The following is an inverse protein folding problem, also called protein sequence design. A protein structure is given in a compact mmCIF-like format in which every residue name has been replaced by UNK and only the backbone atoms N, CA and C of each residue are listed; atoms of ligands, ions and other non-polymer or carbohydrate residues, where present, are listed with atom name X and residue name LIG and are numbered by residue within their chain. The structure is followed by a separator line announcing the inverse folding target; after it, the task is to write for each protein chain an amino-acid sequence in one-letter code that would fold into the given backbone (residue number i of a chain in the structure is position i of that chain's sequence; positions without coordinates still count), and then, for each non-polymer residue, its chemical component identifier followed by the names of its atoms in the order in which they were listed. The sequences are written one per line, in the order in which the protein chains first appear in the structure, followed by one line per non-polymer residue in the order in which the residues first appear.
data_IF_874997463604
#
_entry.id   IF_874997463604
#
_cell.length_a   1.000
_cell.length_b   1.000
_cell.length_c   1.000
_cell.angle_alpha   90.00
_cell.angle_beta   90.00
_cell.angle_gamma   90.00
#
_symmetry.space_group_name_H-M   'P 1'
#
loop_
_entity.id
_entity.type
_entity.pdbx_description
1 polymer ?
#
# COMPACT_ATOMS: atom_id res chain seq x y z
N UNK A 1 -32.65 -55.66 51.17
CA UNK A 1 -32.49 -56.38 49.59
C UNK A 1 -33.30 -55.37 48.74
N UNK A 2 -32.82 -54.10 47.93
CA UNK A 2 -31.55 -54.42 47.17
C UNK A 2 -31.49 -52.86 47.64
N UNK A 3 -29.81 -53.26 47.53
CA UNK A 3 -28.84 -52.35 47.74
C UNK A 3 -28.77 -52.13 45.64
N UNK A 4 -29.41 -50.77 45.16
CA UNK A 4 -28.76 -49.88 44.10
C UNK A 4 -28.18 -49.12 44.55
N UNK A 5 -26.70 -49.00 43.90
CA UNK A 5 -25.80 -47.80 43.88
C UNK A 5 -26.47 -47.14 43.12
N UNK A 6 -26.15 -45.35 43.27
CA UNK A 6 -26.48 -44.82 42.18
C UNK A 6 -25.33 -45.12 41.05
N UNK A 7 -26.35 -45.07 40.12
CA UNK A 7 -24.96 -45.22 38.44
C UNK A 7 -24.49 -44.13 38.72
N UNK A 8 -23.36 -43.97 38.00
CA UNK A 8 -22.71 -42.06 38.12
C UNK A 8 -23.37 -42.02 36.74
N UNK A 9 -23.66 -40.78 36.89
CA UNK A 9 -24.24 -40.45 35.81
C UNK A 9 -22.87 -39.99 34.70
N UNK A 10 -23.43 -41.32 33.87
CA UNK A 10 -22.41 -41.28 32.33
C UNK A 10 -22.42 -39.87 31.38
N UNK A 11 -21.15 -39.59 31.39
CA UNK A 11 -21.00 -38.22 30.53
C UNK A 11 -21.03 -36.61 30.75
N UNK A 12 -20.42 -36.29 31.56
CA UNK A 12 -20.13 -34.97 31.60
C UNK A 12 -19.24 -34.72 30.94
N UNK A 13 -18.76 -34.98 29.76
CA UNK A 13 -18.29 -34.60 29.15
C UNK A 13 -19.05 -33.20 28.16
N UNK A 14 -19.70 -32.23 28.58
CA UNK A 14 -20.47 -31.02 27.69
C UNK A 14 -19.08 -31.05 26.90
N UNK A 15 -18.95 -31.06 25.64
CA UNK A 15 -17.66 -30.72 24.55
C UNK A 15 -18.54 -29.02 24.93
N UNK A 16 -17.57 -28.14 25.38
CA UNK A 16 -17.92 -26.72 24.88
C UNK A 16 -17.32 -26.62 23.46
N UNK A 17 -18.46 -26.72 22.35
CA UNK A 17 -18.06 -26.59 21.18
C UNK A 17 -18.47 -25.43 20.93
N UNK A 18 -18.16 -24.19 20.44
CA UNK A 18 -18.84 -23.19 19.67
C UNK A 18 -18.70 -23.16 18.33
N UNK A 19 -19.56 -23.15 17.36
CA UNK A 19 -19.51 -22.04 15.90
C UNK A 19 -19.13 -20.48 15.73
N UNK A 20 -18.57 -20.63 14.40
CA UNK A 20 -18.54 -18.67 14.42
C UNK A 20 -19.49 -18.99 13.21
N UNK A 21 -20.09 -17.78 12.87
CA UNK A 21 -21.14 -17.36 12.04
C UNK A 21 -20.32 -17.17 11.03
N UNK A 22 -20.27 -17.40 9.33
CA UNK A 22 -20.53 -17.36 7.89
C UNK A 22 -20.87 -15.53 7.85
N UNK A 23 -21.77 -15.40 8.52
CA UNK A 23 -21.97 -13.89 8.29
C UNK A 23 -21.42 -13.04 9.18
N UNK A 24 -20.68 -13.36 9.69
CA UNK A 24 -19.56 -12.58 11.15
C UNK A 24 -19.70 -12.32 12.25
N UNK A 25 -19.01 -12.05 12.99
CA UNK A 25 -18.84 -11.80 14.56
C UNK A 25 -18.00 -11.18 15.18
N UNK A 26 -18.18 -10.73 16.58
CA UNK A 26 -17.14 -10.83 17.40
C UNK A 26 -16.73 -11.44 18.28
N UNK A 27 -15.65 -11.85 18.17
CA UNK A 27 -14.18 -12.59 18.78
C UNK A 27 -13.33 -12.09 19.73
N UNK A 28 -13.67 -12.50 21.30
CA UNK A 28 -13.03 -12.16 22.33
C UNK A 28 -11.79 -13.53 22.47
N UNK A 29 -10.87 -12.68 23.02
CA UNK A 29 -10.15 -13.91 23.56
C UNK A 29 -9.60 -13.54 25.35
N UNK A 30 -9.71 -14.21 26.10
CA UNK A 30 -9.31 -13.73 27.61
C UNK A 30 -8.55 -15.10 28.14
N UNK A 31 -7.65 -14.31 28.97
CA UNK A 31 -6.37 -15.34 29.51
C UNK A 31 -6.90 -15.33 31.18
N UNK A 32 -6.56 -16.52 31.36
CA UNK A 32 -7.00 -16.99 32.73
C UNK A 32 -5.81 -17.87 33.28
N UNK A 33 -5.96 -17.82 34.98
CA UNK A 33 -5.07 -18.91 35.64
C UNK A 33 -5.57 -20.26 35.04
N UNK A 34 -5.25 -21.29 35.55
CA UNK A 34 -5.35 -22.43 35.71
C UNK A 34 -6.21 -23.41 36.20
N UNK A 35 -6.92 -22.15 37.56
CA UNK A 35 -8.00 -21.93 38.15
C UNK A 35 -9.07 -21.33 37.59
N UNK A 36 -9.29 -20.67 36.51
CA UNK A 36 -10.01 -20.03 35.49
C UNK A 36 -10.18 -18.37 35.85
N UNK A 37 -9.56 -17.96 36.76
CA UNK A 37 -9.48 -16.68 37.34
C UNK A 37 -8.95 -15.92 36.37
N UNK A 38 -9.57 -14.96 35.58
CA UNK A 38 -9.45 -13.64 34.76
C UNK A 38 -7.56 -12.95 35.30
N UNK A 39 -6.99 -12.85 34.09
CA UNK A 39 -5.48 -12.20 34.73
C UNK A 39 -5.34 -10.99 34.12
N UNK A 40 -6.47 -10.40 33.52
CA UNK A 40 -7.00 -9.05 33.34
C UNK A 40 -6.35 -8.52 31.61
N UNK A 41 -5.88 -9.59 31.22
CA UNK A 41 -5.85 -9.67 29.48
C UNK A 41 -7.49 -10.14 28.83
N UNK A 42 -7.68 -9.19 27.79
CA UNK A 42 -9.05 -9.27 26.72
C UNK A 42 -8.37 -8.30 25.34
N UNK A 43 -8.44 -9.52 24.68
CA UNK A 43 -8.36 -9.10 23.56
C UNK A 43 -9.26 -9.11 21.84
N UNK A 44 -10.22 -8.15 21.41
CA UNK A 44 -11.18 -8.32 20.64
C UNK A 44 -11.11 -8.02 19.42
N UNK A 45 -12.12 -9.01 18.36
CA UNK A 45 -12.05 -8.57 16.61
C UNK A 45 -13.34 -8.60 16.60
N UNK A 46 -13.83 -8.21 15.46
CA UNK A 46 -14.58 -8.29 14.80
C UNK A 46 -14.36 -9.01 13.32
N UNK A 47 -15.09 -9.62 13.02
CA UNK A 47 -15.18 -9.90 11.21
C UNK A 47 -16.18 -9.92 10.43
N UNK A 48 -16.51 -10.12 9.56
CA UNK A 48 -17.80 -9.96 8.44
C UNK A 48 -17.98 -11.26 7.55
N UNK A 49 -18.57 -11.14 6.68
CA UNK A 49 -19.54 -11.80 6.34
C UNK A 49 -17.71 -12.87 6.03
N UNK A 50 -17.43 -13.76 5.64
CA UNK A 50 -16.45 -14.85 5.56
C UNK A 50 -16.75 -16.05 4.04
N UNK A 51 -16.15 -15.58 3.17
CA UNK A 51 -16.13 -16.54 1.65
C UNK A 51 -15.98 -18.12 2.28
N UNK A 52 -16.51 -19.05 1.81
CA UNK A 52 -16.19 -20.67 1.69
C UNK A 52 -15.07 -20.63 1.64
N UNK A 53 -14.55 -21.42 2.44
CA UNK A 53 -13.22 -21.79 2.12
C UNK A 53 -12.26 -21.35 2.55
N UNK A 54 -12.33 -19.76 2.95
CA UNK A 54 -11.13 -18.68 3.62
C UNK A 54 -11.28 -18.91 5.00
N UNK A 55 -10.67 -18.25 6.02
CA UNK A 55 -10.36 -17.91 7.47
C UNK A 55 -9.80 -16.56 7.56
N UNK A 56 -10.30 -16.14 8.64
CA UNK A 56 -9.83 -14.26 8.81
C UNK A 56 -8.37 -14.87 9.83
N UNK A 57 -7.47 -14.30 9.88
CA UNK A 57 -6.42 -14.61 10.54
C UNK A 57 -5.65 -12.97 10.78
N UNK A 58 -5.18 -12.83 11.95
CA UNK A 58 -4.15 -11.53 12.36
C UNK A 58 -3.17 -10.94 11.66
N UNK A 59 -3.17 -9.83 10.77
CA UNK A 59 -2.15 -9.07 10.27
C UNK A 59 -1.57 -8.31 10.77
N UNK A 60 0.03 -7.91 10.51
CA UNK A 60 0.55 -7.05 10.82
C UNK A 60 1.02 -6.26 9.83
N UNK A 61 0.20 -4.90 9.43
CA UNK A 61 1.07 -4.39 7.99
C UNK A 61 2.30 -3.58 8.53
N UNK A 62 2.98 -2.64 7.43
CA UNK A 62 4.01 -2.10 7.37
C UNK A 62 4.25 -1.42 8.59
N UNK A 63 3.34 -0.81 8.91
CA UNK A 63 3.42 0.19 10.05
C UNK A 63 3.17 -0.38 11.36
N UNK A 64 3.01 -1.88 11.32
CA UNK A 64 2.60 -2.46 12.60
C UNK A 64 0.56 -2.13 13.12
N UNK A 65 0.59 -1.43 11.91
CA UNK A 65 -1.37 -1.70 12.56
C UNK A 65 -2.01 -2.87 12.24
N UNK A 66 -2.52 -3.21 13.37
CA UNK A 66 -3.45 -5.12 13.46
C UNK A 66 -4.57 -4.79 12.29
N UNK A 67 -4.75 -6.16 11.72
CA UNK A 67 -6.12 -6.14 10.89
C UNK A 67 -6.12 -7.47 11.22
N UNK A 68 -7.92 -7.80 10.80
CA UNK A 68 -8.01 -9.08 10.73
C UNK A 68 -8.50 -9.59 9.19
N UNK A 69 -7.92 -9.50 8.00
CA UNK A 69 -8.21 -9.93 6.53
C UNK A 69 -8.38 -11.17 6.41
N UNK A 70 -9.49 -11.89 5.33
CA UNK A 70 -9.57 -13.14 4.79
C UNK A 70 -8.05 -13.33 4.48
N UNK A 71 -7.64 -14.81 4.86
CA UNK A 71 -6.24 -15.29 4.35
C UNK A 71 -6.32 -15.75 3.08
N UNK A 72 -4.89 -15.52 1.41
CA UNK A 72 -4.98 -16.76 1.39
C UNK A 72 -5.35 -17.97 1.10
N UNK A 73 -4.84 -18.69 2.05
CA UNK A 73 -5.25 -20.41 2.35
C UNK A 73 -5.71 -20.23 3.97
N UNK A 74 -6.43 -21.30 4.23
CA UNK A 74 -6.52 -21.57 5.92
C UNK A 74 -4.88 -22.30 6.32
N UNK A 75 -4.49 -21.30 7.58
CA UNK A 75 -3.42 -21.87 8.23
C UNK A 75 -3.37 -22.52 9.69
N UNK A 76 -4.37 -23.42 9.86
CA UNK A 76 -4.38 -24.35 10.78
C UNK A 76 -3.16 -24.76 11.66
N UNK A 77 -3.13 -24.51 12.63
CA UNK A 77 -1.74 -24.97 13.34
C UNK A 77 -0.46 -25.10 12.92
N UNK A 78 -0.64 -23.43 11.69
CA UNK A 78 0.45 -23.09 11.53
C UNK A 78 0.34 -21.21 11.84
N UNK A 79 1.55 -20.61 10.91
CA UNK A 79 1.57 -19.18 11.22
C UNK A 79 0.30 -18.50 10.21
N UNK A 80 -0.42 -17.71 10.31
CA UNK A 80 -1.26 -17.20 9.74
C UNK A 80 -0.10 -16.47 7.94
N UNK A 81 -1.31 -17.35 6.91
CA UNK A 81 -0.73 -16.88 5.92
C UNK A 81 -1.02 -15.56 5.59
N UNK A 82 -0.63 -14.99 4.39
CA UNK A 82 -0.73 -13.71 3.61
C UNK A 82 -2.52 -13.20 3.63
N UNK A 83 -2.26 -12.07 3.74
CA UNK A 83 -3.92 -11.86 3.57
C UNK A 83 -4.09 -12.00 2.40
N UNK A 84 -5.53 -12.21 1.76
CA UNK A 84 -6.32 -12.34 0.66
C UNK A 84 -5.94 -11.14 0.01
N UNK A 85 -6.06 -11.38 -1.17
CA UNK A 85 -6.46 -10.18 -2.30
C UNK A 85 -6.68 -10.41 -3.71
N UNK A 86 -7.72 -10.04 -3.81
CA UNK A 86 -8.30 -9.89 -5.30
C UNK A 86 -9.61 -11.25 -4.81
N UNK A 87 -10.52 -11.81 -6.22
CA UNK A 87 -9.98 -11.49 -7.40
C UNK A 87 -10.41 -9.90 -8.14
N UNK A 88 -10.68 -9.40 -7.67
CA UNK A 88 -10.92 -7.66 -8.14
C UNK A 88 -10.59 -7.21 -7.09
N UNK A 89 -9.50 -6.09 -7.64
CA UNK A 89 -8.79 -5.66 -6.84
C UNK A 89 -8.95 -4.03 -6.79
N UNK A 90 -8.85 -2.87 -5.79
CA UNK A 90 -8.49 -1.32 -6.35
C UNK A 90 -7.59 -0.96 -6.78
N UNK A 91 -6.99 -0.74 -8.05
CA UNK A 91 -5.62 -0.35 -8.34
C UNK A 91 -5.17 1.25 -8.73
N UNK A 92 -5.85 2.08 -8.49
CA UNK A 92 -5.86 3.68 -8.50
C UNK A 92 -7.35 4.27 -7.97
N UNK A 93 -6.43 5.13 -7.27
CA UNK A 93 -7.97 6.01 -6.43
C UNK A 93 -7.89 7.94 -6.36
N UNK A 94 -8.39 8.43 -6.72
CA UNK A 94 -8.20 9.85 -6.32
C UNK A 94 -9.07 10.11 -5.11
N UNK A 95 -8.75 10.07 -4.26
CA UNK A 95 -9.43 10.31 -2.71
C UNK A 95 -9.80 11.84 -2.60
N UNK A 96 -8.66 12.54 -3.09
CA UNK A 96 -9.08 13.99 -2.77
C UNK A 96 -8.71 14.44 -3.79
N UNK A 97 -9.57 15.16 -5.12
CA UNK A 97 -8.83 16.01 -6.02
C UNK A 97 -8.71 17.04 -5.93
N UNK A 98 -7.75 17.95 -7.07
CA UNK A 98 -7.10 19.28 -6.60
C UNK A 98 -8.74 20.10 -7.43
N UNK A 99 -8.74 21.22 -7.04
CA UNK A 99 -10.39 22.15 -6.93
C UNK A 99 -10.42 21.95 -8.31
N UNK A 100 -11.52 21.75 -8.56
CA UNK A 100 -12.52 21.69 -10.30
C UNK A 100 -12.29 20.21 -10.80
N UNK A 101 -11.67 19.12 -9.96
CA UNK A 101 -11.38 18.01 -10.54
C UNK A 101 -12.44 16.59 -9.88
N UNK A 102 -12.73 15.36 -10.16
CA UNK A 102 -13.79 14.73 -9.53
C UNK A 102 -13.19 13.21 -8.88
N UNK A 103 -13.79 12.67 -7.88
CA UNK A 103 -12.84 11.56 -7.10
C UNK A 103 -13.20 10.01 -8.01
N UNK A 104 -12.57 9.43 -7.87
CA UNK A 104 -12.81 7.90 -8.45
C UNK A 104 -11.99 6.88 -8.27
N UNK A 105 -12.55 5.83 -8.37
CA UNK A 105 -12.01 4.33 -8.05
C UNK A 105 -12.08 3.75 -9.30
N UNK A 106 -10.47 2.88 -9.54
CA UNK A 106 -10.33 1.93 -10.79
C UNK A 106 -10.16 0.47 -10.00
N UNK A 107 -11.00 -0.03 -10.38
CA UNK A 107 -10.80 -1.60 -10.09
C UNK A 107 -10.30 -2.66 -11.15
N UNK A 108 -9.51 -3.54 -11.07
CA UNK A 108 -9.20 -4.78 -11.92
C UNK A 108 -9.53 -5.96 -11.72
N UNK A 109 -9.77 -6.70 -12.60
CA UNK A 109 -9.87 -8.07 -12.37
C UNK A 109 -8.38 -8.90 -12.75
N UNK A 110 -7.72 -9.39 -11.02
CA UNK A 110 -6.22 -10.05 -11.45
C UNK A 110 -6.37 -11.12 -11.60
N UNK A 111 -7.65 -11.89 -11.14
CA UNK A 111 -7.84 -13.26 -11.82
C UNK A 111 -7.63 -14.05 -13.04
N UNK A 112 -7.64 -15.40 -13.16
CA UNK A 112 -7.51 -15.78 -14.45
C UNK A 112 -8.83 -16.35 -14.90
N UNK A 113 -9.91 -15.90 -14.05
CA UNK A 113 -11.28 -16.12 -14.46
C UNK A 113 -12.14 -15.33 -15.08
N UNK A 114 -13.44 -14.38 -15.51
CA UNK A 114 -13.94 -13.84 -15.91
C UNK A 114 -14.55 -13.74 -13.85
N UNK A 115 -14.59 -11.87 -14.31
CA UNK A 115 -15.28 -11.74 -12.52
C UNK A 115 -16.68 -11.53 -12.96
N UNK A 116 -18.32 -12.00 -12.13
CA UNK A 116 -19.44 -10.81 -12.59
C UNK A 116 -19.52 -9.67 -11.59
N UNK A 117 -19.54 -8.27 -12.26
CA UNK A 117 -19.59 -7.08 -11.19
C UNK A 117 -21.21 -7.12 -10.89
N UNK A 118 -22.31 -7.95 -11.53
CA UNK A 118 -23.40 -7.92 -10.69
C UNK A 118 -23.68 -8.07 -9.35
N UNK A 119 -24.45 -7.24 -8.28
CA UNK A 119 -24.28 -7.05 -7.20
C UNK A 119 -23.07 -6.96 -6.35
N UNK A 120 -21.84 -6.63 -6.92
CA UNK A 120 -21.01 -6.76 -6.64
C UNK A 120 -20.87 -4.64 -5.92
N UNK A 121 -20.49 -4.85 -4.51
CA UNK A 121 -20.39 -3.61 -3.57
C UNK A 121 -19.14 -2.98 -3.45
N UNK A 122 -19.39 -1.83 -3.41
CA UNK A 122 -18.08 -0.67 -2.57
C UNK A 122 -18.30 -0.21 -1.52
N UNK A 123 -18.16 -0.52 -0.27
CA UNK A 123 -18.22 0.09 0.67
C UNK A 123 -17.17 1.31 0.73
N UNK A 124 -17.32 2.19 1.43
CA UNK A 124 -16.88 3.12 1.71
C UNK A 124 -17.78 4.82 0.86
N UNK A 125 -18.11 4.35 -0.51
CA UNK A 125 -18.98 5.09 -1.53
C UNK A 125 -20.37 5.05 -1.62
N UNK A 126 -20.81 3.89 -0.92
CA UNK A 126 -22.14 3.62 -0.92
C UNK A 126 -22.58 2.66 -2.35
N UNK A 127 -21.53 2.53 -3.06
CA UNK A 127 -21.76 2.28 -4.07
C UNK A 127 -22.42 0.64 -4.91
N UNK A 128 -23.24 0.19 -5.42
CA UNK A 128 -23.49 -0.91 -5.94
C UNK A 128 -23.89 -1.40 -7.50
N UNK A 129 -22.88 -2.34 -8.27
CA UNK A 129 -23.39 -2.71 -9.38
C UNK A 129 -24.57 -3.45 -9.93
N UNK A 130 -25.17 -2.86 -10.72
CA UNK A 130 -26.81 -3.16 -11.20
C UNK A 130 -26.86 -4.76 -11.54
N UNK A 131 -28.19 -5.16 -11.67
CA UNK A 131 -28.39 -6.62 -11.69
C UNK A 131 -27.97 -7.20 -13.43
N UNK A 132 -27.31 -5.59 -14.21
CA UNK A 132 -26.97 -5.98 -15.69
C UNK A 132 -25.72 -5.91 -15.79
N UNK A 133 -24.75 -5.58 -15.10
CA UNK A 133 -23.64 -5.21 -15.09
C UNK A 133 -22.52 -6.53 -15.49
N UNK A 134 -21.45 -6.21 -16.38
CA UNK A 134 -20.92 -7.07 -17.31
C UNK A 134 -20.14 -8.03 -15.85
N UNK A 135 -19.35 -9.23 -16.82
CA UNK A 135 -18.34 -9.86 -16.28
C UNK A 135 -17.39 -9.24 -16.41
N UNK A 136 -16.23 -8.89 -15.87
CA UNK A 136 -14.99 -8.58 -16.28
C UNK A 136 -14.40 -9.53 -16.37
N UNK A 137 -13.31 -9.44 -17.69
CA UNK A 137 -12.68 -10.63 -17.81
C UNK A 137 -10.84 -10.92 -17.52
N UNK A 138 -10.28 -11.94 -17.27
CA UNK A 138 -8.87 -11.64 -16.48
C UNK A 138 -8.33 -10.47 -17.18
N UNK A 139 -7.82 -9.49 -16.26
CA UNK A 139 -6.75 -8.38 -16.42
C UNK A 139 -7.86 -6.75 -17.12
N UNK A 140 -8.66 -6.95 -17.17
CA UNK A 140 -9.89 -5.80 -17.35
C UNK A 140 -10.13 -4.86 -16.44
N UNK A 141 -10.61 -4.10 -16.73
CA UNK A 141 -10.90 -2.77 -15.86
C UNK A 141 -11.88 -1.94 -16.08
N UNK A 142 -12.18 -1.86 -14.95
CA UNK A 142 -13.46 -0.76 -14.70
C UNK A 142 -13.44 0.62 -14.12
N UNK A 143 -13.74 2.04 -13.84
CA UNK A 143 -13.80 3.25 -13.69
C UNK A 143 -14.95 3.16 -13.18
N UNK A 144 -15.22 3.49 -11.26
CA UNK A 144 -16.27 4.20 -10.30
C UNK A 144 -15.85 5.54 -10.22
N UNK A 145 -17.01 6.43 -10.72
CA UNK A 145 -16.13 8.10 -10.47
C UNK A 145 -17.97 8.23 -10.09
N UNK A 146 -17.42 9.18 -9.10
CA UNK A 146 -18.28 10.57 -8.39
C UNK A 146 -19.48 11.30 -9.11
N UNK A 147 -19.22 11.31 -10.96
CA UNK A 147 -19.79 11.98 -11.08
C UNK A 147 -20.80 11.64 -12.73
N UNK A 148 -21.00 12.39 -13.29
CA UNK A 148 -21.42 12.01 -14.54
C UNK A 148 -20.65 10.92 -15.67
N UNK A 149 -20.78 10.05 -16.13
CA UNK A 149 -19.44 8.94 -16.86
C UNK A 149 -19.51 10.00 -17.74
N UNK A 150 -20.22 10.58 -18.54
CA UNK A 150 -19.41 11.52 -19.69
C UNK A 150 -19.09 12.90 -19.35
N UNK A 151 -19.03 13.81 -18.62
CA UNK A 151 -18.55 14.26 -17.43
C UNK A 151 -17.38 13.77 -17.02
N UNK A 152 -16.94 12.70 -16.33
CA UNK A 152 -15.44 12.13 -15.92
C UNK A 152 -14.97 11.56 -17.38
N UNK A 153 -15.53 11.01 -18.24
CA UNK A 153 -14.99 11.32 -19.81
C UNK A 153 -14.27 12.38 -20.47
N UNK A 154 -14.69 13.42 -19.87
CA UNK A 154 -14.36 14.82 -20.57
C UNK A 154 -13.38 14.94 -19.85
N UNK A 155 -13.08 15.11 -18.73
CA UNK A 155 -11.89 15.54 -17.65
C UNK A 155 -10.85 14.29 -17.98
N UNK A 156 -10.75 13.30 -17.77
CA UNK A 156 -9.50 12.56 -17.50
C UNK A 156 -9.45 11.55 -19.06
N UNK A 157 -10.45 11.68 -20.14
CA UNK A 157 -10.57 10.84 -21.62
C UNK A 157 -9.61 9.25 -21.59
N UNK A 158 -10.25 8.63 -20.68
CA UNK A 158 -9.95 6.94 -20.54
C UNK A 158 -10.17 6.47 -21.76
N UNK A 159 -9.59 5.02 -22.04
CA UNK A 159 -9.85 4.63 -23.55
C UNK A 159 -11.09 3.98 -23.46
N UNK A 160 -11.81 4.07 -24.84
CA UNK A 160 -13.22 4.12 -25.17
C UNK A 160 -13.53 2.77 -24.83
N UNK A 161 -13.01 1.79 -24.50
CA UNK A 161 -13.37 0.14 -24.16
C UNK A 161 -12.93 0.35 -22.71
N UNK A 162 -12.68 1.06 -21.90
CA UNK A 162 -13.15 0.99 -20.51
C UNK A 162 -14.22 1.19 -19.98
N UNK A 163 -15.36 0.48 -19.20
CA UNK A 163 -16.24 1.02 -18.87
C UNK A 163 -16.41 1.54 -17.90
N UNK A 164 -17.19 3.12 -17.67
CA UNK A 164 -16.97 3.82 -16.82
C UNK A 164 -18.95 3.68 -16.18
N UNK A 165 -18.70 3.53 -14.51
CA UNK A 165 -19.86 3.52 -13.89
C UNK A 165 -20.16 4.75 -12.81
N UNK A 166 -21.26 4.87 -12.45
CA UNK A 166 -21.24 6.54 -11.49
C UNK A 166 -22.45 7.00 -11.64
N UNK A 167 -23.16 8.05 -11.12
CA UNK A 167 -22.18 8.70 -10.43
C UNK A 167 -22.28 7.89 -9.25
N UNK A 168 -21.38 7.78 -8.24
CA UNK A 168 -21.46 6.70 -6.92
C UNK A 168 -22.72 7.94 -6.05
N UNK A 169 -23.11 7.90 -4.79
CA UNK A 169 -23.55 8.72 -3.80
C UNK A 169 -22.71 9.06 -2.66
N UNK A 170 -21.63 8.40 -2.11
CA UNK A 170 -21.04 8.65 -1.03
C UNK A 170 -19.78 9.77 -1.71
N UNK A 171 -18.73 10.02 -0.98
CA UNK A 171 -17.15 10.44 -0.88
C UNK A 171 -16.30 9.62 -0.75
N UNK A 172 -15.58 9.56 -1.26
CA UNK A 172 -14.21 9.43 -0.68
C UNK A 172 -13.34 10.16 0.44
N UNK A 173 -12.86 10.00 1.78
CA UNK A 173 -12.47 10.78 2.31
C UNK A 173 -11.17 10.96 2.69
N UNK A 174 -11.16 12.35 2.23
CA UNK A 174 -9.61 12.90 1.89
C UNK A 174 -8.65 12.76 3.45
N UNK A 175 -9.05 12.55 4.77
CA UNK A 175 -8.32 11.99 5.75
C UNK A 175 -7.43 10.47 5.71
N UNK A 176 -8.53 10.07 4.61
CA UNK A 176 -8.24 8.57 4.77
C UNK A 176 -9.54 7.76 5.16
N UNK A 177 -9.66 6.22 4.56
CA UNK A 177 -10.68 5.74 5.17
C UNK A 177 -10.46 4.27 4.97
N UNK A 178 -11.41 3.48 4.87
CA UNK A 178 -11.95 1.88 4.83
C UNK A 178 -12.43 1.77 3.36
N UNK A 179 -12.03 1.71 2.45
CA UNK A 179 -12.82 1.07 1.12
C UNK A 179 -12.89 -0.22 0.44
N UNK A 180 -13.86 -1.16 0.44
CA UNK A 180 -13.78 -2.61 0.05
C UNK A 180 -14.44 -2.92 -0.89
N UNK A 181 -13.67 -3.95 -1.30
CA UNK A 181 -15.12 -4.59 -2.43
C UNK A 181 -15.21 -5.83 -1.93
N UNK A 182 -16.56 -6.19 -1.95
CA UNK A 182 -17.21 -7.13 -1.73
C UNK A 182 -18.51 -7.69 -2.70
N UNK A 183 -18.24 -9.20 -2.94
CA UNK A 183 -18.17 -9.84 -3.90
C UNK A 183 -19.68 -10.78 -3.69
N UNK A 184 -21.09 -10.83 -3.84
CA UNK A 184 -22.09 -11.61 -3.93
C UNK A 184 -22.04 -12.81 -3.78
N UNK A 185 -22.07 -14.40 -2.75
CA UNK A 185 -21.46 -15.16 -2.24
C UNK A 185 -22.39 -15.45 -1.80
N UNK A 186 -23.20 -17.24 -2.63
CA UNK A 186 -24.32 -17.63 -2.14
C UNK A 186 -24.04 -18.46 -0.69
N UNK A 187 -24.86 -18.47 0.39
CA UNK A 187 -24.81 -19.02 1.63
C UNK A 187 -24.73 -20.63 1.89
N UNK A 188 -23.64 -20.93 1.99
CA UNK A 188 -23.47 -22.43 1.72
C UNK A 188 -24.63 -23.21 3.02
N UNK A 189 -25.52 -22.34 4.17
CA UNK A 189 -26.27 -22.47 4.89
C UNK A 189 -27.60 -22.47 4.12
N UNK A 190 -28.32 -23.33 3.87
CA UNK A 190 -30.06 -23.36 3.35
C UNK A 190 -30.80 -22.40 3.88
N UNK A 191 -31.31 -21.62 3.64
CA UNK A 191 -32.15 -20.62 3.81
C UNK A 191 -31.63 -19.17 4.87
N UNK A 192 -30.23 -19.54 4.72
CA UNK A 192 -29.47 -18.15 5.37
C UNK A 192 -29.43 -16.98 3.91
N UNK A 193 -29.26 -15.87 4.83
CA UNK A 193 -29.18 -14.99 3.58
C UNK A 193 -27.39 -15.49 2.65
N UNK A 194 -27.72 -14.76 1.52
CA UNK A 194 -26.35 -14.78 0.57
C UNK A 194 -25.43 -13.50 1.26
N UNK A 195 -24.06 -14.06 1.21
CA UNK A 195 -23.08 -13.59 1.75
C UNK A 195 -21.93 -12.36 0.92
N UNK A 196 -21.62 -11.40 1.82
CA UNK A 196 -20.96 -10.22 0.85
C UNK A 196 -19.68 -10.26 1.46
N UNK A 197 -18.33 -11.30 0.98
CA UNK A 197 -17.28 -11.08 1.75
C UNK A 197 -16.69 -9.93 1.43
N UNK A 198 -15.67 -9.60 1.58
CA UNK A 198 -14.54 -8.18 1.35
C UNK A 198 -13.50 -9.26 0.34
N UNK A 199 -13.23 -8.90 -1.04
CA UNK A 199 -11.93 -9.97 -1.88
C UNK A 199 -11.12 -9.11 -1.99
N UNK A 200 -11.51 -7.29 -1.66
CA UNK A 200 -9.88 -6.62 -1.54
C UNK A 200 -10.37 -5.00 -0.79
N UNK A 201 -9.75 -5.10 0.49
CA UNK A 201 -9.73 -3.40 1.08
C UNK A 201 -8.79 -3.07 0.93
N UNK A 202 -8.77 -1.12 1.18
CA UNK A 202 -7.72 -0.34 1.47
C UNK A 202 -8.31 0.41 2.39
N UNK A 203 -7.59 0.00 3.18
CA UNK A 203 -7.73 1.36 4.55
C UNK A 203 -6.68 2.29 4.75
N UNK A 204 -6.84 3.77 3.66
CA UNK A 204 -5.85 3.88 3.09
C UNK A 204 -5.52 5.42 4.33
N UNK A 205 -4.82 6.36 4.39
CA UNK A 205 -4.07 7.79 5.07
C UNK A 205 -3.69 8.84 4.16
N UNK A 206 -3.64 9.89 4.37
CA UNK A 206 -3.37 10.75 3.95
C UNK A 206 -1.94 11.26 4.62
N UNK A 207 -1.51 10.21 5.08
CA UNK A 207 -0.45 10.80 6.09
C UNK A 207 0.74 10.13 5.96
N UNK A 208 2.12 10.18 6.12
CA UNK A 208 3.24 9.15 5.90
C UNK A 208 3.08 8.18 6.94
N UNK A 209 3.22 7.00 6.72
CA UNK A 209 3.70 6.65 5.85
C UNK A 209 3.33 6.08 4.19
N UNK A 210 2.18 6.79 3.94
CA UNK A 210 0.81 6.42 2.77
C UNK A 210 1.82 8.00 2.11
N UNK A 211 1.34 7.73 0.74
CA UNK A 211 1.96 8.99 -0.33
C UNK A 211 0.94 10.15 0.40
N UNK A 212 1.34 10.95 0.47
CA UNK A 212 1.25 12.21 0.82
C UNK A 212 0.38 13.30 -0.29
N UNK A 213 1.76 13.51 -1.17
CA UNK A 213 0.51 14.23 -2.76
C UNK A 213 -0.92 13.66 -3.06
N UNK A 214 -1.71 12.28 -3.34
CA UNK A 214 -2.75 12.56 -3.32
C UNK A 214 -3.60 13.20 -2.35
N UNK A 215 -3.41 13.99 -1.95
CA UNK A 215 -4.08 14.99 -0.71
C UNK A 215 -4.51 16.25 -1.29
N UNK A 216 -5.50 16.14 -2.05
CA UNK A 216 -5.50 17.73 -2.81
C UNK A 216 -4.77 18.65 -3.66
N UNK A 217 -3.75 18.09 -4.28
CA UNK A 217 -2.35 18.07 -5.25
C UNK A 217 -2.48 17.88 -6.82
N UNK A 218 -3.84 16.75 -6.42
CA UNK A 218 -4.12 16.46 -7.94
C UNK A 218 -3.22 15.12 -8.57
N UNK A 219 -2.56 14.63 -7.96
CA UNK A 219 -2.19 13.21 -8.27
C UNK A 219 -3.01 12.27 -7.45
N UNK A 220 -3.37 10.84 -7.81
CA UNK A 220 -3.72 9.42 -7.48
C UNK A 220 -2.74 8.79 -6.62
N UNK A 221 -3.79 7.79 -5.82
CA UNK A 221 -2.76 6.21 -5.01
C UNK A 221 -3.23 5.24 -6.21
N UNK A 222 -2.39 4.77 -6.65
CA UNK A 222 -1.94 3.98 -7.59
C UNK A 222 -1.10 2.80 -6.75
N UNK A 223 -1.72 1.58 -7.00
CA UNK A 223 -1.37 -0.17 -6.44
C UNK A 223 -0.59 -0.05 -7.62
N UNK A 224 0.84 -0.66 -6.40
CA UNK A 224 1.94 -0.82 -7.18
C UNK A 224 2.31 -1.96 -7.57
N UNK A 225 1.27 -2.80 -7.28
CA UNK A 225 1.20 -4.25 -8.21
C UNK A 225 0.22 -4.69 -7.21
N UNK A 226 -0.94 -5.02 -8.84
CA UNK A 226 -2.52 -5.50 -8.19
C UNK A 226 -2.26 -6.41 -7.52
N UNK A 227 -1.53 -7.59 -7.23
CA UNK A 227 -1.91 -8.23 -6.12
C UNK A 227 -1.11 -7.88 -4.71
N UNK A 228 -0.96 -6.97 -4.73
CA UNK A 228 -0.08 -7.01 -3.31
C UNK A 228 -1.78 -6.51 -1.66
N UNK A 229 -1.38 -6.08 -0.68
CA UNK A 229 -2.19 -6.21 0.16
C UNK A 229 -2.57 -4.70 0.05
N UNK A 230 -4.08 -4.52 0.44
CA UNK A 230 -4.14 -2.91 -0.10
C UNK A 230 -4.20 -2.06 0.73
N UNK A 231 -4.68 -2.91 2.46
CA UNK A 231 -4.34 -2.18 3.51
C UNK A 231 -2.98 -2.26 4.20
N UNK A 232 -2.13 -1.97 3.46
CA UNK A 232 -0.55 -1.63 3.42
C UNK A 232 -0.12 -0.36 2.79
N UNK A 233 0.59 0.34 3.64
CA UNK A 233 0.96 1.02 2.84
C UNK A 233 2.09 1.34 2.05
N UNK A 234 2.97 0.32 1.89
CA UNK A 234 3.95 -0.35 1.11
C UNK A 234 3.14 -0.64 -0.42
N UNK A 235 2.07 -1.03 -0.13
CA UNK A 235 1.48 -1.36 -1.69
C UNK A 235 0.87 -0.39 -2.59
N UNK A 236 1.22 1.17 -2.20
CA UNK A 236 0.66 1.90 -2.70
C UNK A 236 2.35 3.14 -3.22
N UNK A 237 1.86 3.77 -4.50
CA UNK A 237 2.81 4.90 -4.46
C UNK A 237 1.86 6.26 -5.25
N UNK A 238 2.20 7.52 -5.36
CA UNK A 238 1.37 8.42 -5.33
C UNK A 238 1.47 8.28 -7.21
N UNK A 239 0.80 8.52 -8.08
CA UNK A 239 0.65 8.97 -9.55
C UNK A 239 1.66 9.46 -9.85
N UNK A 240 2.63 9.50 -11.33
CA UNK A 240 3.48 10.60 -11.65
C UNK A 240 2.98 11.57 -12.48
N UNK A 241 1.91 11.56 -12.84
CA UNK A 241 0.79 12.67 -13.89
C UNK A 241 -0.12 13.25 -13.11
N UNK A 242 -0.35 14.13 -12.83
CA UNK A 242 -1.84 14.87 -12.57
C UNK A 242 -2.83 14.63 -13.05
N UNK A 243 -3.98 14.11 -12.28
CA UNK A 243 -5.33 13.22 -12.97
C UNK A 243 -4.82 11.66 -12.95
N UNK A 244 -3.68 11.31 -12.12
CA UNK A 244 -3.55 9.77 -12.63
C UNK A 244 -3.80 9.39 -13.84
N UNK A 245 -3.99 8.12 -13.95
CA UNK A 245 -3.84 7.25 -15.44
C UNK A 245 -5.14 6.08 -15.52
N UNK A 246 -6.69 6.66 -15.43
CA UNK A 246 -7.48 6.10 -15.10
C UNK A 246 -7.81 5.30 -16.52
N UNK A 247 -8.06 4.41 -15.93
CA UNK A 247 -8.63 3.03 -17.79
C UNK A 247 -7.32 2.99 -18.00
N UNK A 248 -6.03 3.03 -17.73
CA UNK A 248 -4.86 2.33 -18.13
C UNK A 248 -4.21 1.42 -17.15
N UNK A 249 -4.06 0.30 -17.80
CA UNK A 249 -3.40 -1.12 -16.93
C UNK A 249 -1.97 -0.42 -17.36
N UNK A 250 -1.60 0.06 -16.12
CA UNK A 250 0.08 0.00 -15.92
C UNK A 250 0.28 -1.31 -15.60
N UNK A 251 1.03 -2.03 -16.31
CA UNK A 251 1.53 -3.49 -16.22
C UNK A 251 2.99 -3.58 -15.05
N UNK A 252 2.61 -3.01 -14.14
CA UNK A 252 3.23 -2.99 -12.76
C UNK A 252 3.78 -1.23 -13.30
N UNK A 253 4.43 -0.40 -12.21
CA UNK A 253 5.64 0.49 -12.52
C UNK A 253 5.97 -0.23 -13.17
N UNK A 254 7.66 -0.34 -14.20
CA UNK A 254 8.02 -1.25 -14.71
C UNK A 254 8.98 -1.50 -13.09
N UNK A 255 9.08 -3.14 -12.97
CA UNK A 255 9.69 -3.95 -12.43
C UNK A 255 10.85 -3.32 -12.14
N UNK A 256 11.76 -3.22 -13.46
CA UNK A 256 12.95 -2.52 -13.82
C UNK A 256 12.28 -1.06 -14.22
N UNK A 257 12.44 -0.43 -13.42
CA UNK A 257 12.55 1.26 -13.04
C UNK A 257 12.93 1.68 -14.41
N UNK A 258 14.29 1.16 -15.31
CA UNK A 258 14.58 1.73 -16.67
C UNK A 258 13.67 1.77 -17.96
N UNK A 259 12.40 1.18 -17.65
CA UNK A 259 11.48 0.48 -18.99
C UNK A 259 10.44 1.83 -18.72
N UNK A 260 10.74 3.12 -17.78
CA UNK A 260 10.13 4.41 -18.34
C UNK A 260 10.78 5.35 -18.71
N UNK A 261 12.15 4.98 -18.86
CA UNK A 261 12.95 6.02 -19.90
C UNK A 261 14.12 5.57 -21.10
N UNK A 262 13.93 4.61 -20.76
CA UNK A 262 14.59 3.56 -22.00
C UNK A 262 13.69 2.71 -23.18
N UNK A 263 13.97 2.80 -24.32
CA UNK A 263 13.05 1.65 -25.41
C UNK A 263 13.93 -0.23 -24.72
N UNK A 264 13.09 -0.80 -25.35
CA UNK A 264 13.62 -2.12 -25.25
C UNK A 264 14.73 -2.62 -26.04
N UNK A 265 15.04 -2.00 -26.86
CA UNK A 265 16.56 -1.85 -27.15
C UNK A 265 17.64 -1.17 -26.39
N UNK A 266 17.66 -0.60 -26.07
CA UNK A 266 17.95 0.39 -24.66
C UNK A 266 18.16 -0.41 -23.55
N UNK A 267 17.03 -1.24 -23.00
CA UNK A 267 17.29 -1.87 -22.23
C UNK A 267 18.35 -3.12 -21.97
N UNK A 268 18.29 -3.53 -23.33
CA UNK A 268 19.34 -4.37 -23.71
C UNK A 268 20.79 -3.61 -23.83
N UNK A 269 21.24 -2.86 -23.85
CA UNK A 269 22.18 -2.44 -23.91
C UNK A 269 22.98 -1.51 -22.69
N UNK A 270 23.77 -2.32 -21.80
CA UNK A 270 23.97 -2.01 -20.35
C UNK A 270 24.78 -0.80 -20.33
N UNK A 271 25.48 -0.47 -21.63
CA UNK A 271 26.44 0.75 -21.50
C UNK A 271 25.62 2.21 -21.37
N UNK A 272 24.11 1.85 -22.13
CA UNK A 272 23.46 3.32 -21.63
C UNK A 272 22.46 3.05 -20.97
N UNK A 273 21.58 1.52 -20.47
CA UNK A 273 20.69 1.35 -19.67
C UNK A 273 21.18 0.67 -18.57
N UNK A 274 22.31 0.47 -18.21
CA UNK A 274 23.02 -0.27 -17.38
C UNK A 274 22.51 0.81 -15.73
N UNK A 275 22.62 0.34 -14.39
CA UNK A 275 22.63 0.68 -13.48
C UNK A 275 23.90 1.94 -13.50
N UNK A 276 25.27 1.46 -13.85
CA UNK A 276 26.09 2.30 -13.40
C UNK A 276 26.41 3.30 -14.85
N UNK A 277 25.53 3.23 -15.92
CA UNK A 277 25.54 3.80 -16.96
C UNK A 277 25.30 5.32 -16.95
N UNK A 278 25.75 6.09 -17.71
CA UNK A 278 25.37 7.62 -17.56
C UNK A 278 24.79 8.06 -19.22
N UNK A 279 23.32 8.02 -18.98
CA UNK A 279 22.85 8.17 -20.29
C UNK A 279 23.09 9.24 -20.78
N UNK A 280 23.02 10.46 -20.02
CA UNK A 280 22.60 11.73 -20.73
C UNK A 280 23.97 12.50 -20.54
N UNK A 281 25.19 11.99 -20.04
CA UNK A 281 26.42 12.65 -20.07
C UNK A 281 26.59 13.53 -18.75
N UNK A 282 25.78 13.61 -17.86
CA UNK A 282 25.61 14.77 -16.69
C UNK A 282 26.65 14.15 -15.35
N UNK A 283 27.47 12.66 -15.43
CA UNK A 283 28.39 12.54 -14.90
C UNK A 283 27.41 11.74 -13.11
N UNK A 284 26.38 11.44 -13.55
CA UNK A 284 25.03 10.55 -12.06
C UNK A 284 24.86 9.05 -12.92
N UNK A 285 25.21 8.37 -12.46
CA UNK A 285 24.61 7.55 -12.62
C UNK A 285 23.25 6.93 -13.01
N UNK A 286 22.35 6.54 -13.94
CA UNK A 286 20.98 6.42 -13.97
C UNK A 286 20.41 5.21 -12.36
N UNK A 287 21.40 4.06 -11.86
CA UNK A 287 20.60 4.15 -10.35
C UNK A 287 20.51 5.24 -10.07
N UNK A 288 21.62 6.04 -9.70
CA UNK A 288 21.43 7.15 -8.84
C UNK A 288 20.41 8.13 -9.41
N UNK A 289 20.09 8.78 -10.19
CA UNK A 289 18.81 9.52 -10.80
C UNK A 289 17.60 8.84 -10.29
N UNK A 290 17.80 7.52 -10.62
CA UNK A 290 16.54 6.85 -10.35
C UNK A 290 15.97 6.65 -8.44
N UNK A 291 17.04 6.79 -7.76
CA UNK A 291 17.14 6.97 -6.73
C UNK A 291 16.57 8.30 -6.18
N UNK A 292 16.98 9.24 -6.80
CA UNK A 292 16.93 11.03 -6.21
C UNK A 292 15.93 11.20 -7.20
N UNK A 293 15.21 10.80 -8.29
CA UNK A 293 14.05 10.92 -8.62
C UNK A 293 13.97 12.19 -9.89
N UNK A 294 15.53 11.96 -10.63
CA UNK A 294 16.03 12.90 -11.87
C UNK A 294 15.52 11.59 -12.82
N UNK A 295 16.15 12.78 -14.16
CA UNK A 295 15.60 11.52 -14.99
C UNK A 295 16.77 11.76 -15.96
N UNK A 296 16.93 10.09 -16.14
CA UNK A 296 18.31 9.59 -16.64
C UNK A 296 18.66 10.07 -18.27
N UNK A 297 17.71 10.70 -19.36
CA UNK A 297 17.52 11.28 -20.16
C UNK A 297 17.60 12.59 -20.58
N UNK A 298 18.08 13.56 -19.26
CA UNK A 298 17.76 14.84 -19.33
C UNK A 298 18.72 15.41 -18.21
N UNK A 299 20.05 16.18 -18.72
CA UNK A 299 21.45 16.30 -17.94
C UNK A 299 20.76 17.42 -17.29
N UNK A 300 19.73 18.24 -17.78
CA UNK A 300 19.62 19.55 -16.71
C UNK A 300 18.48 19.05 -15.34
N UNK A 301 18.36 17.92 -15.55
CA UNK A 301 17.17 17.11 -14.06
C UNK A 301 17.82 17.48 -13.30
N UNK A 302 19.33 16.92 -12.88
CA UNK A 302 20.32 16.59 -12.32
C UNK A 302 20.19 17.56 -10.59
N UNK A 303 19.96 16.89 -9.62
CA UNK A 303 19.95 17.20 -8.12
C UNK A 303 21.04 16.67 -7.57
N UNK A 304 21.94 16.90 -7.04
CA UNK A 304 22.85 16.20 -5.97
C UNK A 304 22.80 16.66 -4.66
N UNK A 305 23.00 15.76 -3.97
CA UNK A 305 23.18 16.16 -2.24
C UNK A 305 23.79 17.34 -1.84
N UNK A 306 23.45 17.80 -1.05
CA UNK A 306 23.82 18.94 -1.14
C UNK A 306 24.82 19.39 0.67
N UNK A 307 25.36 19.95 0.72
CA UNK A 307 25.80 20.54 2.37
C UNK A 307 25.82 21.79 2.42
N UNK A 308 25.36 22.13 3.68
CA UNK A 308 25.18 23.32 4.27
C UNK A 308 25.91 23.44 5.91
N UNK A 309 25.96 24.40 6.60
CA UNK A 309 26.88 24.37 7.60
C UNK A 309 25.49 25.31 8.49
N UNK A 310 25.05 25.10 9.79
CA UNK A 310 24.22 25.69 10.44
C UNK A 310 24.50 25.89 11.74
N UNK A 311 24.07 26.97 12.47
CA UNK A 311 24.59 27.12 13.96
C UNK A 311 23.68 26.43 14.67
N UNK A 312 23.58 25.84 16.22
CA UNK A 312 23.21 25.36 16.84
C UNK A 312 23.58 25.65 18.34
N UNK A 313 23.36 26.77 18.79
CA UNK A 313 23.41 27.19 20.32
C UNK A 313 24.95 28.20 20.18
N UNK A 314 25.96 27.47 20.46
CA UNK A 314 27.42 28.13 20.43
C UNK A 314 28.27 27.51 19.64
N UNK A 315 27.79 25.91 18.91
CA UNK A 315 28.41 25.25 18.07
C UNK A 315 27.59 25.66 16.57
N UNK A 316 28.08 24.84 14.97
CA UNK A 316 28.27 24.68 14.03
C UNK A 316 28.09 23.60 13.78
N UNK A 317 27.23 23.13 12.90
CA UNK A 317 26.82 21.73 12.71
C UNK A 317 26.81 21.46 11.01
N UNK A 318 26.96 20.26 10.50
CA UNK A 318 26.92 20.02 8.91
C UNK A 318 25.41 19.49 8.72
N UNK A 319 24.72 19.95 7.45
CA UNK A 319 23.39 20.18 7.51
C UNK A 319 23.48 19.24 5.93
N UNK A 320 23.06 17.55 5.57
CA UNK A 320 23.77 17.57 4.53
C UNK A 320 21.85 16.93 4.04
N UNK A 321 21.88 17.82 2.78
CA UNK A 321 20.36 17.40 2.07
C UNK A 321 20.41 16.77 1.35
N UNK A 322 19.43 15.75 0.83
CA UNK A 322 19.54 15.37 -0.48
C UNK A 322 17.93 14.87 -0.57
N UNK A 323 17.74 14.49 -1.96
CA UNK A 323 16.08 13.91 -2.60
C UNK A 323 16.44 12.35 -2.85
N UNK A 324 14.86 11.98 -2.57
CA UNK A 324 14.97 10.61 -2.80
C UNK A 324 13.76 10.44 -3.45
N UNK A 325 13.40 9.64 -4.09
CA UNK A 325 12.24 9.19 -4.62
C UNK A 325 11.39 7.65 -3.25
N UNK A 326 9.91 8.50 -3.67
CA UNK A 326 9.23 7.59 -2.75
C UNK A 326 8.87 6.15 -2.98
N UNK A 327 8.59 5.47 -1.67
CA UNK A 327 8.29 4.12 -2.39
C UNK A 327 9.28 3.41 -3.25
N UNK A 328 10.49 3.76 -2.71
CA UNK A 328 11.69 2.91 -2.90
C UNK A 328 11.73 1.59 -2.30
N UNK A 329 11.78 0.34 -2.96
CA UNK A 329 12.02 -1.01 -2.45
C UNK A 329 13.59 -1.36 -3.37
N UNK A 330 13.86 -2.82 -2.26
CA UNK A 330 14.94 -3.11 -3.05
C UNK A 330 16.30 -2.45 -2.67
N UNK A 331 16.31 -1.51 -2.07
CA UNK A 331 17.74 -0.57 -2.12
C UNK A 331 17.82 -0.38 0.02
N UNK A 332 19.16 -0.66 -0.33
CA UNK A 332 19.44 -0.14 1.48
C UNK A 332 20.41 1.16 1.20
N UNK A 333 19.82 2.75 0.98
CA UNK A 333 20.48 3.89 1.46
C UNK A 333 20.62 4.36 2.46
N UNK A 334 22.33 4.54 2.93
CA UNK A 334 22.60 5.35 4.06
C UNK A 334 23.25 6.37 3.79
N UNK A 335 23.83 7.10 5.13
CA UNK A 335 25.03 8.13 4.73
C UNK A 335 25.75 7.35 5.35
N UNK A 336 27.18 7.77 4.37
CA UNK A 336 28.45 7.04 5.16
C UNK A 336 29.21 8.40 4.97
N UNK A 337 29.82 8.46 6.39
CA UNK A 337 31.03 9.54 6.63
C UNK A 337 32.39 8.79 5.72
N UNK A 338 33.32 10.29 6.07
CA UNK A 338 35.19 9.88 6.20
C UNK A 338 35.80 10.78 6.52
N UNK A 339 36.98 10.82 7.06
CA UNK A 339 37.80 11.33 7.46
C UNK A 339 39.35 11.59 6.55
N UNK A 340 38.95 11.10 5.08
CA UNK A 340 40.44 11.05 4.12
C UNK A 340 40.20 10.42 2.85
N UNK A 341 38.79 10.55 3.04
CA UNK A 341 38.12 10.13 1.80
C UNK A 341 38.58 8.83 0.78
N UNK A 342 39.54 8.12 1.55
CA UNK A 342 40.02 6.63 1.96
C UNK A 342 38.62 5.24 2.40
N UNK A 343 38.94 5.64 3.48
CA UNK A 343 38.22 5.12 4.23
C UNK A 343 36.59 5.57 4.44
N UNK A 344 35.52 4.66 4.02
CA UNK A 344 34.05 5.04 3.82
C UNK A 344 33.64 4.28 5.14
N UNK A 345 32.30 4.65 5.86
CA UNK A 345 31.78 3.72 7.19
C UNK A 345 30.79 4.77 7.26
N UNK A 346 29.64 3.74 7.74
CA UNK A 346 28.40 3.92 8.22
C UNK A 346 28.06 5.08 9.04
N UNK A 347 27.34 5.54 8.75
CA UNK A 347 27.27 7.09 9.46
C UNK A 347 25.51 7.34 9.78
N UNK A 348 24.52 6.63 9.43
CA UNK A 348 23.36 6.76 10.20
C UNK A 348 23.15 7.24 11.06
N UNK A 349 23.95 6.31 12.31
CA UNK A 349 23.85 6.90 13.74
C UNK A 349 24.52 8.08 14.39
N UNK A 350 25.11 8.69 13.79
CA UNK A 350 25.83 10.13 13.29
C UNK A 350 25.04 11.42 13.18
N UNK A 351 23.78 10.89 12.79
CA UNK A 351 23.00 12.29 12.08
C UNK A 351 21.68 12.17 12.29
N UNK A 352 20.87 13.40 12.73
CA UNK A 352 19.71 13.34 13.13
C UNK A 352 18.74 14.20 11.81
N UNK A 353 17.40 13.60 11.97
CA UNK A 353 16.66 14.33 10.13
C UNK A 353 15.89 15.49 11.38
N UNK A 354 16.67 16.51 10.63
CA UNK A 354 15.89 17.93 10.62
C UNK A 354 14.53 17.92 10.00
N UNK A 355 14.10 17.66 8.63
CA UNK A 355 13.36 17.32 7.78
C UNK A 355 13.25 16.50 6.88
N UNK A 356 12.07 16.38 6.62
CA UNK A 356 12.09 15.36 5.14
C UNK A 356 10.42 16.08 4.70
N UNK A 357 10.63 16.72 3.43
CA UNK A 357 9.43 17.32 3.22
C UNK A 357 9.81 16.91 1.65
N UNK A 358 7.59 16.51 1.84
CA UNK A 358 7.39 16.16 -0.16
C UNK A 358 7.46 17.47 -1.07
N UNK A 359 8.45 17.21 -2.12
CA UNK A 359 8.42 17.94 -2.94
C UNK A 359 6.77 17.96 -4.32
N UNK A 360 6.09 16.70 -3.73
CA UNK A 360 4.95 16.30 -5.20
C UNK A 360 4.93 16.33 -6.09
N UNK A 361 6.27 15.75 -6.53
CA UNK A 361 6.67 14.68 -7.34
C UNK A 361 6.94 13.48 -7.49
N UNK A 362 6.36 12.59 -6.33
CA UNK A 362 6.94 11.65 -5.81
C UNK A 362 8.40 10.99 -5.43
N UNK A 363 8.60 12.18 -4.95
CA UNK A 363 9.77 12.40 -4.06
C UNK A 363 10.06 13.06 -2.93
N UNK A 364 10.84 12.54 -1.71
CA UNK A 364 11.46 14.01 -0.17
C UNK A 364 12.65 14.28 -0.37
N UNK A 365 12.82 15.99 -0.24
CA UNK A 365 13.59 16.18 0.18
C UNK A 365 14.27 15.95 1.63
N UNK A 366 15.63 15.24 2.26
CA UNK A 366 15.40 15.08 3.28
C UNK A 366 17.00 15.66 3.81
N UNK A 367 16.74 16.48 5.02
CA UNK A 367 17.64 17.11 5.71
C UNK A 367 18.00 16.45 6.59
N UNK A 368 19.49 15.72 6.80
CA UNK A 368 19.87 15.79 8.35
C UNK A 368 20.86 16.60 8.94
N UNK A 369 21.29 16.48 10.01
CA UNK A 369 22.44 17.06 10.61
C UNK A 369 23.36 16.30 11.43
N UNK A 370 24.20 16.47 11.30
CA UNK A 370 25.67 15.35 11.66
C UNK A 370 25.64 15.76 13.03
N UNK A 371 25.53 14.82 14.48
CA UNK A 371 25.40 15.45 15.88
C UNK A 371 27.13 16.16 16.20
N UNK A 372 27.76 15.54 15.36
CA UNK A 372 29.25 16.04 15.59
C UNK A 372 29.63 17.73 15.16
N UNK A 373 29.70 18.52 16.50
CA UNK A 373 29.92 19.54 15.78
C UNK A 373 30.96 20.09 14.48
N UNK A 374 31.00 20.99 13.46
CA UNK A 374 32.20 20.90 12.90
C UNK A 374 33.24 21.10 13.37
N UNK A 375 33.48 21.91 14.10
CA UNK A 375 34.41 22.35 15.17
C UNK A 375 35.51 21.13 15.48
N UNK A 376 34.61 20.01 15.87
CA UNK A 376 35.42 18.74 16.42
C UNK A 376 36.09 18.22 15.31
N UNK A 377 36.04 18.13 14.09
CA UNK A 377 36.18 17.44 13.27
C UNK A 377 37.06 17.93 11.86
N UNK A 378 38.09 18.04 11.77
CA UNK A 378 38.77 18.66 10.85
C UNK A 378 39.03 17.72 9.26
N UNK A 379 37.88 17.76 8.02
CA UNK A 379 37.97 17.23 6.96
C UNK A 379 36.95 15.95 7.42
N UNK A 380 35.84 16.29 7.60
CA UNK A 380 34.69 15.02 7.56
C UNK A 380 34.02 15.16 5.95
N UNK A 381 33.33 14.35 5.22
CA UNK A 381 32.98 14.40 4.26
C UNK A 381 31.91 13.41 4.39
N UNK A 382 31.04 13.27 3.11
CA UNK A 382 29.31 12.68 3.41
C UNK A 382 29.36 11.94 2.01
N UNK A 383 29.19 11.22 1.83
CA UNK A 383 28.36 10.42 0.31
C UNK A 383 27.10 10.02 1.14
N UNK A 384 26.01 9.96 0.31
CA UNK A 384 25.20 8.73 -0.26
C UNK A 384 24.68 7.45 -0.91
N UNK A 385 25.22 6.27 0.01
CA UNK A 385 26.02 4.99 -0.86
C UNK A 385 24.18 3.97 -0.69
N UNK A 386 24.40 4.05 -1.69
CA UNK A 386 22.82 3.15 -2.30
C UNK A 386 23.71 1.32 -2.73
N UNK A 387 22.76 0.60 -2.04
CA UNK A 387 23.51 -0.82 -2.13
C UNK A 387 22.74 -1.92 -2.53
#
# INVERSE_FOLDING_TARGET
PDGGTPEPDEDTTERRSFGLSSGGEEVFLLSATPSGERTDYVHGFTFGDSAAGFSFGRHVNSIGKISYPPLEATSFNASNDLPRTGPLVITEMMYHPANGSVEFIEIQNISVSPVPLAGVQISGIGFAFGPTAPELIPGEIVLVVETDPATFRSIFNPPASVSVFGPYSGRLSNGGEKVSLRVPEANPVALEPDLMPSVDIADYNDSSPWPTSPDGTGTTLVRILPALYGSDPNSWLASLNPGGTPGFVNSAPPIDWRAAYFSEAELLNTTISGPLADADFDGVSNLLEHIFGTDPRDASSIDLPTVSMVNDGEETYAEFSYRLRQGLTGFRIRIEASSDLAEWKNAEGDFTIQSEVDNGDGTSTITARDENPASAQLGRYFRIRVN
#
